data_IF_635185107890
#
_entry.id   IF_635185107890
#
_cell.length_a   1.000
_cell.length_b   1.000
_cell.length_c   1.000
_cell.angle_alpha   90.00
_cell.angle_beta   90.00
_cell.angle_gamma   90.00
#
_symmetry.space_group_name_H-M   'P 1'
#
loop_
_entity.id
_entity.type
_entity.pdbx_description
1 polymer ?
#
# COMPACT_ATOMS: atom_id res chain seq x y z
N UNK A 1 20.38 -9.93 3.88
CA UNK A 1 18.35 -9.37 4.08
C UNK A 1 18.59 -7.97 3.56
N UNK A 2 18.37 -7.81 1.97
CA UNK A 2 18.41 -6.55 1.40
C UNK A 2 17.54 -5.50 2.19
N UNK A 3 17.78 -4.79 3.01
CA UNK A 3 17.41 -3.38 3.29
C UNK A 3 17.44 -1.94 2.52
N UNK A 4 16.32 -1.94 1.22
CA UNK A 4 16.17 -1.14 0.51
C UNK A 4 15.43 -0.40 1.62
N UNK A 5 15.59 0.68 1.46
CA UNK A 5 14.65 2.16 2.19
C UNK A 5 14.86 3.11 0.71
N UNK A 6 14.53 4.11 0.93
CA UNK A 6 13.55 5.01 -0.48
C UNK A 6 13.44 6.07 1.03
N UNK A 7 13.94 6.91 0.68
CA UNK A 7 13.76 8.61 0.94
C UNK A 7 12.25 9.30 0.97
N UNK A 8 11.36 8.15 0.01
CA UNK A 8 10.35 9.35 0.33
C UNK A 8 9.16 7.70 0.03
N UNK A 9 7.72 8.02 -0.04
CA UNK A 9 6.65 7.01 -0.76
C UNK A 9 5.96 7.18 -1.85
N UNK A 10 6.52 5.90 -2.64
CA UNK A 10 6.40 6.16 -4.46
C UNK A 10 7.13 5.28 -4.93
N UNK A 11 6.61 5.27 -6.48
CA UNK A 11 7.13 3.69 -7.29
C UNK A 11 8.53 4.36 -7.95
N UNK A 12 9.34 3.18 -7.65
CA UNK A 12 10.40 3.51 -8.50
C UNK A 12 10.48 4.03 -10.29
N UNK A 13 10.59 5.04 -10.38
CA UNK A 13 9.93 5.70 -12.14
C UNK A 13 11.91 4.83 -13.09
N UNK A 14 12.91 5.15 -12.24
CA UNK A 14 13.98 4.84 -12.74
C UNK A 14 15.73 5.05 -11.94
N UNK A 15 16.88 5.41 -12.55
CA UNK A 15 17.83 5.60 -12.07
C UNK A 15 18.89 6.26 -12.53
N UNK A 16 19.23 7.09 -10.94
CA UNK A 16 19.92 8.41 -11.84
C UNK A 16 21.67 7.46 -11.75
N UNK A 17 22.23 8.74 -12.80
CA UNK A 17 23.70 8.21 -13.07
C UNK A 17 24.80 7.92 -12.18
N UNK A 18 24.18 8.36 -10.76
CA UNK A 18 24.71 7.79 -9.81
C UNK A 18 24.94 6.63 -9.25
N UNK A 19 23.25 6.16 -9.61
CA UNK A 19 22.58 4.64 -9.66
C UNK A 19 22.02 4.38 -8.01
N UNK A 20 21.43 5.70 -7.88
CA UNK A 20 20.29 6.24 -7.07
C UNK A 20 19.27 6.25 -7.67
N UNK A 21 18.00 5.18 -7.29
CA UNK A 21 16.90 5.61 -7.31
C UNK A 21 15.81 6.82 -7.61
N UNK A 22 15.45 7.25 -8.77
CA UNK A 22 13.99 8.56 -9.08
C UNK A 22 12.56 7.35 -8.37
N UNK A 23 12.21 8.46 -7.29
CA UNK A 23 11.06 7.79 -7.29
C UNK A 23 9.89 9.17 -7.93
N UNK A 24 8.45 8.32 -8.08
CA UNK A 24 8.01 9.03 -8.53
C UNK A 24 6.57 8.55 -7.97
N UNK A 25 5.30 9.40 -8.37
CA UNK A 25 3.93 9.27 -7.60
C UNK A 25 3.19 7.68 -7.91
N UNK A 26 2.80 7.35 -6.89
CA UNK A 26 2.35 6.09 -7.10
C UNK A 26 0.88 6.43 -7.85
N UNK A 27 0.32 5.29 -8.71
CA UNK A 27 -0.98 5.25 -9.76
C UNK A 27 -1.70 5.77 -9.03
N UNK A 28 -3.09 7.10 -9.05
CA UNK A 28 -4.05 7.13 -8.51
C UNK A 28 -4.15 7.52 -7.37
N UNK A 29 -2.92 7.13 -6.34
CA UNK A 29 -2.86 8.02 -5.24
C UNK A 29 -1.90 9.42 -5.15
N UNK A 30 -0.83 9.35 -5.93
CA UNK A 30 -0.22 10.60 -6.43
C UNK A 30 1.33 10.66 -5.68
N UNK A 31 1.90 11.27 -4.92
CA UNK A 31 3.16 12.09 -4.61
C UNK A 31 3.94 11.83 -5.72
N UNK A 32 5.40 11.91 -5.58
CA UNK A 32 5.91 10.55 -3.83
C UNK A 32 6.02 11.52 -3.17
N UNK A 33 5.55 10.72 -1.53
CA UNK A 33 5.35 11.44 -0.37
C UNK A 33 6.39 11.69 0.42
N UNK A 34 6.65 12.75 1.46
CA UNK A 34 7.66 12.36 2.48
C UNK A 34 7.18 12.14 3.32
N UNK A 35 6.05 11.83 4.04
CA UNK A 35 5.76 11.46 5.70
C UNK A 35 4.57 10.51 5.72
N UNK A 36 4.91 9.49 5.79
CA UNK A 36 3.43 8.19 6.51
C UNK A 36 2.26 9.04 6.42
N UNK A 37 2.24 9.36 7.16
CA UNK A 37 0.89 10.46 7.13
C UNK A 37 -0.13 10.95 5.84
N UNK A 38 0.91 12.08 5.00
CA UNK A 38 0.23 12.16 3.49
C UNK A 38 0.09 10.69 3.14
N UNK A 39 0.52 9.83 3.53
CA UNK A 39 0.23 8.29 2.60
C UNK A 39 -1.25 8.08 3.29
N UNK A 40 -1.32 8.17 4.18
CA UNK A 40 -2.46 7.79 5.01
C UNK A 40 -3.83 8.46 4.62
N UNK A 41 -3.51 10.12 4.50
CA UNK A 41 -4.39 11.00 4.49
C UNK A 41 -5.08 10.68 2.68
N UNK A 42 -3.79 10.57 2.04
CA UNK A 42 -3.93 10.48 0.37
C UNK A 42 -4.87 9.30 -0.03
N UNK A 43 -4.62 8.09 0.82
CA UNK A 43 -5.28 6.43 0.42
C UNK A 43 -6.67 6.60 1.50
N UNK A 44 -7.16 7.38 2.55
CA UNK A 44 -8.30 7.04 2.70
C UNK A 44 -9.03 8.32 2.22
N UNK A 45 -8.82 9.17 1.25
CA UNK A 45 -9.53 10.12 0.63
C UNK A 45 -9.81 9.10 -1.15
N UNK A 46 -9.06 8.38 -1.80
CA UNK A 46 -9.00 7.57 -2.71
C UNK A 46 -9.59 6.14 -2.57
N UNK A 47 -9.26 5.31 -1.49
CA UNK A 47 -9.90 3.72 -1.97
C UNK A 47 -11.59 3.94 -1.24
N UNK A 48 -11.50 2.88 -2.12
CA UNK A 48 -13.31 2.40 -3.17
C UNK A 48 -13.18 1.24 -2.10
N UNK A 49 -14.45 0.66 -0.97
CA UNK A 49 -14.30 -0.91 -1.01
C UNK A 49 -15.28 -1.06 -2.07
N UNK A 50 -15.05 -2.54 -2.62
CA UNK A 50 -15.22 -2.97 -3.57
C UNK A 50 -16.94 -3.68 -3.96
N UNK A 51 -17.60 -3.23 -3.13
CA UNK A 51 -19.27 -3.73 -3.30
C UNK A 51 -19.94 -2.66 -3.07
N UNK A 52 -20.76 -2.35 -3.99
CA UNK A 52 -22.03 -1.39 -4.01
C UNK A 52 -22.70 -1.99 -2.87
N UNK A 53 -23.73 -1.03 -2.27
CA UNK A 53 -24.96 -1.10 -1.62
C UNK A 53 -25.43 -2.78 -1.30
N UNK A 54 -26.24 -2.63 -3.16
CA UNK A 54 -26.46 -3.64 -3.36
C UNK A 54 -25.95 -5.01 -3.39
N UNK A 55 -24.64 -5.07 -3.79
CA UNK A 55 -23.87 -5.64 -3.64
C UNK A 55 -23.63 -6.44 -1.81
N UNK A 56 -23.68 -5.68 -1.44
CA UNK A 56 -23.39 -5.99 0.20
C UNK A 56 -24.79 -6.14 0.67
N UNK A 57 -26.00 -5.74 0.04
CA UNK A 57 -27.18 -6.57 0.36
C UNK A 57 -27.22 -7.90 0.55
N UNK A 58 -27.02 -8.49 -1.03
CA UNK A 58 -26.81 -9.55 -1.39
C UNK A 58 -25.56 -10.48 -1.11
N UNK A 59 -24.69 -9.81 -0.32
CA UNK A 59 -23.55 -10.85 0.34
C UNK A 59 -24.06 -10.72 1.57
N UNK A 60 -24.10 -10.00 2.45
CA UNK A 60 -24.57 -9.56 4.06
C UNK A 60 -25.91 -9.61 4.39
N UNK A 61 -27.18 -9.35 3.68
CA UNK A 61 -28.29 -9.08 4.23
C UNK A 61 -28.44 -7.97 4.83
N UNK A 62 -28.91 -8.44 6.29
CA UNK A 62 -29.19 -7.47 7.16
C UNK A 62 -27.91 -6.21 7.79
N UNK A 63 -27.15 -6.81 7.40
CA UNK A 63 -25.91 -6.08 7.91
C UNK A 63 -25.03 -5.21 7.06
N UNK A 64 -25.78 -4.74 5.53
CA UNK A 64 -25.37 -4.10 4.67
C UNK A 64 -25.04 -2.75 4.84
N UNK A 65 -26.03 -2.10 5.82
CA UNK A 65 -26.48 -0.75 6.23
C UNK A 65 -24.85 -0.73 7.08
N UNK A 66 -25.03 -1.44 8.05
CA UNK A 66 -23.77 -1.78 8.88
C UNK A 66 -22.48 -1.39 8.30
N UNK A 67 -22.31 -2.32 7.74
CA UNK A 67 -20.88 -2.24 6.87
C UNK A 67 -20.79 -1.39 6.07
N UNK A 68 -21.65 -0.31 5.08
CA UNK A 68 -21.40 0.55 4.34
C UNK A 68 -21.46 1.30 5.27
N UNK A 69 -22.16 1.85 6.42
CA UNK A 69 -21.76 2.89 7.35
C UNK A 69 -20.11 2.46 7.92
N UNK A 70 -19.72 1.03 8.17
CA UNK A 70 -18.54 1.01 8.69
C UNK A 70 -17.15 1.43 7.57
N UNK A 71 -17.49 1.33 6.77
CA UNK A 71 -16.91 1.71 5.50
C UNK A 71 -16.40 3.27 5.27
N UNK A 72 -17.42 3.84 5.72
CA UNK A 72 -17.00 4.73 5.64
C UNK A 72 -16.31 6.05 7.27
N UNK A 73 -16.71 5.21 8.27
CA UNK A 73 -16.19 5.70 9.22
C UNK A 73 -14.70 5.14 9.34
N UNK A 74 -14.28 3.95 9.06
CA UNK A 74 -12.92 3.56 9.05
C UNK A 74 -12.37 4.48 7.97
N UNK A 75 -12.50 5.17 6.73
CA UNK A 75 -11.81 6.70 6.01
C UNK A 75 -11.76 7.82 6.52
N UNK A 76 -12.75 7.61 7.49
CA UNK A 76 -12.31 9.09 8.19
C UNK A 76 -11.49 8.83 9.49
N UNK A 77 -11.55 8.25 9.92
CA UNK A 77 -10.81 7.53 10.80
C UNK A 77 -8.60 7.29 10.61
N UNK A 78 -8.93 6.83 9.49
CA UNK A 78 -7.80 6.24 8.87
C UNK A 78 -7.37 7.56 8.47
N UNK A 79 -7.84 9.21 8.58
CA UNK A 79 -7.43 10.60 7.59
C UNK A 79 -7.06 11.10 8.95
N UNK A 80 -7.96 10.79 10.13
CA UNK A 80 -7.71 11.67 11.11
C UNK A 80 -6.81 11.14 12.45
N UNK A 81 -6.32 10.01 12.22
CA UNK A 81 -5.56 9.38 12.56
C UNK A 81 -4.13 9.12 11.82
N UNK A 82 -4.00 9.74 11.27
CA UNK A 82 -2.91 9.66 10.01
C UNK A 82 -1.63 10.06 11.01
N UNK A 83 -1.25 10.64 11.58
CA UNK A 83 0.15 10.92 12.02
C UNK A 83 0.22 9.89 13.07
N UNK A 84 -0.44 9.07 13.19
CA UNK A 84 0.05 8.46 14.91
C UNK A 84 -0.29 6.74 14.19
N UNK A 85 -0.73 6.53 12.96
CA UNK A 85 -0.93 5.16 12.02
C UNK A 85 0.35 4.66 12.16
N UNK A 86 1.48 5.63 11.88
CA UNK A 86 2.65 4.78 11.56
C UNK A 86 3.79 4.79 12.90
N UNK A 87 4.51 4.09 13.46
CA UNK A 87 5.32 3.47 14.15
C UNK A 87 6.66 5.31 13.73
N UNK A 88 6.83 5.04 12.43
CA UNK A 88 7.64 6.06 12.16
C UNK A 88 7.63 7.22 10.92
N UNK A 89 7.08 8.67 11.25
CA UNK A 89 6.39 9.47 10.51
C UNK A 89 7.00 9.79 9.15
N UNK A 90 8.42 9.80 9.79
CA UNK A 90 9.70 10.27 8.92
C UNK A 90 10.55 9.02 8.06
N UNK A 91 11.09 8.72 6.59
CA UNK A 91 11.75 8.50 6.14
C UNK A 91 13.14 7.87 6.71
N UNK A 92 13.94 7.11 6.14
CA UNK A 92 13.56 6.52 4.70
C UNK A 92 12.71 4.90 4.79
N UNK A 93 11.84 4.93 3.86
CA UNK A 93 10.57 4.06 3.74
C UNK A 93 11.35 2.80 3.12
N UNK A 94 10.77 1.44 3.91
CA UNK A 94 11.10 0.03 3.48
C UNK A 94 10.63 -0.08 1.85
N UNK A 95 11.07 -0.83 0.73
CA UNK A 95 10.28 -1.13 -0.25
C UNK A 95 9.40 -2.53 -0.35
N UNK A 96 8.11 -2.15 0.00
CA UNK A 96 7.64 -3.63 -0.11
C UNK A 96 6.82 -3.84 -1.12
N UNK A 97 6.44 -5.30 -1.44
CA UNK A 97 5.73 -6.04 -2.33
C UNK A 97 4.49 -5.63 -2.53
N UNK A 98 3.87 -5.34 -2.06
CA UNK A 98 1.96 -5.45 -1.91
C UNK A 98 1.54 -6.84 -1.88
N UNK A 99 1.66 -7.97 -2.72
CA UNK A 99 1.59 -8.68 -2.36
C UNK A 99 2.54 -10.36 -2.61
N UNK A 100 3.36 -10.05 -0.98
CA UNK A 100 4.76 -11.42 -0.07
C UNK A 100 4.00 -12.70 -0.03
N UNK A 101 3.14 -12.94 -0.91
CA UNK A 101 2.91 -14.36 -0.91
C UNK A 101 3.83 -15.72 -1.76
N UNK A 102 3.44 -16.74 -1.38
CA UNK A 102 4.57 -17.98 -1.81
C UNK A 102 3.92 -17.90 -2.79
N UNK A 103 2.97 -17.92 -3.67
CA UNK A 103 2.49 -17.85 -5.04
C UNK A 103 3.78 -17.10 -5.69
N UNK A 104 4.18 -16.71 -5.14
CA UNK A 104 5.45 -15.24 -5.92
C UNK A 104 6.73 -15.44 -5.34
N UNK A 105 7.11 -16.71 -5.34
CA UNK A 105 8.30 -17.28 -4.26
C UNK A 105 8.65 -18.11 -5.33
N UNK A 106 9.64 -18.49 -5.63
CA UNK A 106 10.68 -19.09 -6.38
C UNK A 106 12.17 -20.17 -5.69
N UNK A 107 11.64 -21.25 -5.53
CA UNK A 107 12.15 -22.28 -4.92
C UNK A 107 13.08 -23.02 -5.58
N UNK A 108 14.35 -23.50 -5.31
CA UNK A 108 14.68 -24.54 -5.79
C UNK A 108 14.53 -25.94 -5.18
N UNK A 109 15.15 -27.18 -5.33
CA UNK A 109 14.99 -28.64 -5.62
C UNK A 109 15.32 -28.57 -3.79
N UNK A 110 16.10 -28.03 -2.86
CA UNK A 110 16.31 -28.12 -1.64
C UNK A 110 15.60 -27.07 -1.05
N UNK A 111 14.30 -26.59 -1.37
CA UNK A 111 13.98 -25.41 -0.71
C UNK A 111 14.21 -24.10 -0.11
N UNK A 112 15.45 -23.78 -1.18
CA UNK A 112 15.70 -22.59 -0.98
C UNK A 112 15.07 -21.35 -2.26
N UNK A 113 14.93 -19.62 -1.21
CA UNK A 113 14.48 -18.83 -2.26
C UNK A 113 15.41 -18.85 -3.41
N UNK A 114 15.27 -18.65 -4.44
CA UNK A 114 15.65 -18.16 -5.63
C UNK A 114 15.57 -16.82 -6.25
N UNK A 115 14.44 -16.32 -5.46
CA UNK A 115 13.66 -14.87 -5.90
C UNK A 115 12.66 -15.04 -5.93
N UNK A 116 12.13 -13.58 -5.64
CA UNK A 116 10.40 -13.49 -6.03
C UNK A 116 10.03 -12.29 -6.94
N UNK A 117 9.09 -12.69 -7.37
CA UNK A 117 8.56 -12.33 -9.07
C UNK A 117 7.37 -11.42 -8.83
N UNK A 118 6.66 -10.32 -9.71
CA UNK A 118 5.51 -9.92 -9.66
C UNK A 118 5.71 -8.63 -8.67
N UNK A 119 6.31 -7.51 -8.82
CA UNK A 119 6.85 -6.18 -8.59
C UNK A 119 6.15 -5.58 -8.81
N UNK A 120 4.43 -5.40 -9.38
CA UNK A 120 4.26 -4.48 -10.43
C UNK A 120 3.32 -3.72 -9.20
N UNK A 121 3.10 -4.31 -8.45
CA UNK A 121 2.55 -3.50 -7.11
C UNK A 121 3.16 -3.07 -6.28
N UNK A 122 4.66 -3.05 -6.38
CA UNK A 122 5.36 -1.92 -5.04
C UNK A 122 6.04 -0.97 -5.53
#
# INVERSE_FOLDING_TARGET
MFNIRLPKIGKIIGINDDGSYRQGPIPDLGGPLEIAAEFFMAWSAKVQFGLSHDQLKDAAGSFADELSISGLAFKALMNDMAEELSKSNEGPFPLCHGDFGHNNMIFDDNYRLLGVIDWEGA
#
